data_IF_561580839923
#
_entry.id   IF_561580839923
#
_cell.length_a   1.000
_cell.length_b   1.000
_cell.length_c   1.000
_cell.angle_alpha   90.00
_cell.angle_beta   90.00
_cell.angle_gamma   90.00
#
_symmetry.space_group_name_H-M   'P 1'
#
loop_
_entity.id
_entity.type
_entity.pdbx_description
1 polymer ?
#
# COMPACT_ATOMS: atom_id res chain seq x y z
N UNK A 1 0.20 15.35 14.24
CA UNK A 1 1.12 14.49 13.51
C UNK A 1 2.63 15.40 12.98
N UNK A 2 3.41 14.54 13.16
CA UNK A 2 5.02 15.01 12.35
C UNK A 2 4.96 15.32 10.98
N UNK A 3 5.48 15.99 10.55
CA UNK A 3 5.92 16.02 8.78
C UNK A 3 6.69 15.33 8.62
N UNK A 4 6.69 14.63 7.59
CA UNK A 4 7.89 13.81 7.26
C UNK A 4 8.29 15.08 6.12
N UNK A 5 10.24 14.87 6.28
CA UNK A 5 10.67 15.77 5.49
C UNK A 5 11.58 14.81 4.86
N UNK A 6 11.42 13.43 4.81
CA UNK A 6 12.20 12.67 3.90
C UNK A 6 12.13 11.31 4.42
N UNK A 7 12.16 10.32 3.39
CA UNK A 7 12.24 8.35 3.38
C UNK A 7 13.55 8.41 3.23
N UNK A 8 14.22 7.29 4.45
CA UNK A 8 15.39 6.18 3.46
C UNK A 8 14.72 5.26 3.35
N UNK A 9 15.01 3.98 2.56
CA UNK A 9 14.95 2.42 2.52
C UNK A 9 16.12 2.09 2.90
N UNK A 10 16.40 0.93 3.80
CA UNK A 10 17.91 0.41 4.13
C UNK A 10 17.00 -0.77 4.60
N UNK A 11 18.13 -1.48 3.54
CA UNK A 11 18.24 -3.27 3.78
C UNK A 11 19.90 -3.53 5.08
N UNK A 12 18.86 -3.61 6.06
CA UNK A 12 19.99 -3.93 7.38
C UNK A 12 20.63 -5.66 7.06
N UNK A 13 21.96 -5.32 6.67
CA UNK A 13 22.76 -6.58 7.01
C UNK A 13 22.40 -7.67 8.03
N UNK A 14 23.00 -6.85 9.31
CA UNK A 14 22.65 -7.39 10.64
C UNK A 14 21.38 -8.22 10.56
N UNK A 15 19.95 -7.44 10.55
CA UNK A 15 18.82 -8.09 10.92
C UNK A 15 18.30 -9.35 9.09
N UNK A 16 18.96 -9.22 8.00
CA UNK A 16 19.14 -9.41 7.09
C UNK A 16 17.47 -8.66 6.30
N UNK A 17 17.09 -7.92 6.70
CA UNK A 17 15.83 -7.42 6.75
C UNK A 17 15.66 -5.74 5.88
N UNK A 18 14.33 -5.56 5.83
CA UNK A 18 14.04 -4.54 4.53
C UNK A 18 13.40 -3.31 6.23
N UNK A 19 13.84 -2.19 5.83
CA UNK A 19 13.70 -1.04 6.71
C UNK A 19 13.39 0.11 6.37
N UNK A 20 12.20 1.27 6.89
CA UNK A 20 12.30 2.42 6.26
C UNK A 20 12.63 3.68 7.78
N UNK A 21 13.49 4.35 7.09
CA UNK A 21 13.66 5.37 8.05
C UNK A 21 12.82 6.69 7.35
N UNK A 22 12.08 7.18 8.41
CA UNK A 22 11.42 8.64 7.82
C UNK A 22 11.93 10.03 8.96
N UNK A 23 12.57 10.78 8.50
CA UNK A 23 13.06 12.04 8.90
C UNK A 23 11.87 13.11 9.28
N UNK A 24 11.92 13.22 10.65
CA UNK A 24 10.30 13.86 11.21
C UNK A 24 10.32 15.43 11.56
N UNK A 25 9.82 16.37 11.15
CA UNK A 25 9.81 17.95 11.82
C UNK A 25 8.43 18.31 12.10
N UNK A 26 8.53 19.25 13.94
CA UNK A 26 7.23 19.35 14.03
C UNK A 26 7.75 20.64 15.25
N UNK A 27 6.96 21.63 16.05
CA UNK A 27 7.01 22.35 16.03
C UNK A 27 8.44 23.11 17.27
N UNK A 28 9.42 22.69 16.58
CA UNK A 28 10.60 22.87 17.32
C UNK A 28 11.62 21.35 17.29
N UNK A 29 11.08 20.61 17.12
CA UNK A 29 11.27 19.38 17.11
C UNK A 29 12.01 18.34 15.67
N UNK A 30 13.06 18.23 15.38
CA UNK A 30 13.63 17.03 14.70
C UNK A 30 13.62 15.64 15.19
N UNK A 31 13.32 14.40 14.45
CA UNK A 31 12.91 13.34 14.71
C UNK A 31 13.35 12.11 13.85
N UNK A 32 14.17 11.34 14.62
CA UNK A 32 14.28 10.01 13.22
C UNK A 32 13.19 9.18 14.13
N UNK A 33 12.27 8.10 12.96
CA UNK A 33 11.71 6.49 13.39
C UNK A 33 12.29 6.24 12.25
N UNK A 34 12.16 4.73 12.79
CA UNK A 34 12.85 3.52 12.22
C UNK A 34 11.43 2.99 12.29
N UNK A 35 11.33 1.87 11.40
CA UNK A 35 10.44 0.67 11.13
C UNK A 35 10.68 -0.55 10.39
N UNK A 36 10.13 -1.74 10.64
CA UNK A 36 10.82 -2.70 9.39
C UNK A 36 9.50 -3.00 8.59
N UNK A 37 10.09 -3.66 7.37
CA UNK A 37 9.14 -3.67 6.26
C UNK A 37 9.50 -4.74 5.88
N UNK A 38 7.97 -5.52 5.31
CA UNK A 38 8.25 -7.35 4.58
C UNK A 38 9.24 -7.78 3.91
N UNK A 39 9.36 -6.65 2.89
CA UNK A 39 9.99 -6.82 1.88
C UNK A 39 10.52 -5.63 1.27
N UNK A 40 11.24 -5.78 -0.35
CA UNK A 40 11.55 -4.53 -0.98
C UNK A 40 10.13 -4.04 -2.04
N UNK A 41 9.43 -5.20 -1.96
CA UNK A 41 7.90 -4.29 -2.86
C UNK A 41 7.38 -3.05 -1.60
N UNK A 42 7.39 -3.34 -0.59
CA UNK A 42 6.49 -3.00 0.18
C UNK A 42 7.41 -1.07 0.93
N UNK A 43 8.73 -1.42 0.74
CA UNK A 43 9.43 -0.42 0.68
C UNK A 43 9.65 0.51 -0.64
N UNK A 44 9.14 -0.01 -1.51
CA UNK A 44 9.22 1.05 -3.04
C UNK A 44 7.54 1.36 -2.83
N UNK A 45 6.63 0.40 -2.64
CA UNK A 45 5.36 1.14 -2.32
C UNK A 45 5.31 2.36 -1.68
N UNK A 46 5.89 2.45 -0.12
CA UNK A 46 6.01 3.34 0.86
C UNK A 46 6.51 4.87 0.02
N UNK A 47 7.77 4.57 -0.55
CA UNK A 47 8.67 5.48 -1.42
C UNK A 47 7.86 6.09 -2.56
N UNK A 48 6.97 5.23 -3.45
CA UNK A 48 5.93 5.94 -4.36
C UNK A 48 4.95 6.98 -3.75
N UNK A 49 4.26 6.30 -3.27
CA UNK A 49 2.99 6.96 -1.86
C UNK A 49 3.85 8.58 -2.09
N UNK A 50 5.03 8.26 -1.25
CA UNK A 50 5.69 9.77 -0.40
C UNK A 50 6.10 10.54 -1.39
N UNK A 51 6.69 10.47 -2.71
CA UNK A 51 6.81 10.81 -3.92
C UNK A 51 5.56 11.65 -4.80
N UNK A 52 4.92 10.26 -4.98
CA UNK A 52 3.32 11.75 -5.32
C UNK A 52 2.58 12.15 -4.45
N UNK A 53 2.49 11.63 -3.05
CA UNK A 53 1.80 12.71 -2.37
C UNK A 53 2.45 14.07 -2.16
N UNK A 54 0.73 14.99 -2.38
CA UNK A 54 1.31 16.96 -2.11
C UNK A 54 1.58 16.84 -0.63
N UNK A 55 1.66 16.01 0.56
CA UNK A 55 1.81 16.18 2.22
C UNK A 55 1.92 14.83 2.02
N UNK A 56 2.84 14.82 3.68
CA UNK A 56 3.13 13.26 4.37
C UNK A 56 3.48 13.68 5.66
N UNK A 57 2.73 12.93 6.35
CA UNK A 57 2.79 13.24 8.06
C UNK A 57 2.91 11.44 8.88
N UNK A 58 3.62 11.82 9.67
CA UNK A 58 3.57 10.76 10.82
C UNK A 58 2.55 11.28 12.28
N UNK A 59 1.96 10.02 12.62
CA UNK A 59 0.83 9.99 13.76
C UNK A 59 1.60 9.53 14.68
N UNK A 60 2.64 9.89 15.70
CA UNK A 60 2.84 8.91 17.09
C UNK A 60 2.05 8.43 17.93
N UNK A 61 0.76 9.02 17.94
CA UNK A 61 0.03 8.31 18.68
C UNK A 61 -0.30 6.76 18.11
N UNK A 62 -0.55 6.82 16.43
CA UNK A 62 -1.54 5.70 16.07
C UNK A 62 -0.68 4.51 15.63
N UNK A 63 0.85 5.36 15.45
CA UNK A 63 1.97 4.76 14.22
C UNK A 63 1.58 5.17 13.04
N UNK A 64 0.60 5.36 12.68
CA UNK A 64 0.22 5.89 11.10
C UNK A 64 0.77 6.94 10.32
N UNK A 65 0.97 6.61 8.72
CA UNK A 65 1.59 7.10 8.03
C UNK A 65 0.70 7.85 6.82
N UNK A 66 0.30 9.43 6.88
CA UNK A 66 -0.55 9.52 5.98
C UNK A 66 0.20 10.52 4.59
N UNK A 67 -0.41 10.58 3.65
CA UNK A 67 -0.18 10.47 2.44
C UNK A 67 -1.36 11.21 1.95
N UNK A 68 -1.30 12.34 1.52
CA UNK A 68 -2.25 13.33 1.01
C UNK A 68 -1.93 13.62 -0.30
N UNK A 69 -3.10 13.51 -1.01
CA UNK A 69 -2.97 14.19 -2.53
C UNK A 69 -3.77 14.86 -2.55
N UNK A 70 -3.27 16.25 -3.93
CA UNK A 70 -3.78 17.08 -4.32
C UNK A 70 -5.42 17.28 -4.44
N UNK A 71 -6.05 16.09 -4.63
CA UNK A 71 -7.72 15.60 -5.08
C UNK A 71 -8.34 15.04 -3.63
N UNK A 72 -7.17 15.14 -2.60
CA UNK A 72 -7.99 13.99 -1.21
C UNK A 72 -9.06 15.03 -0.46
N UNK A 73 -9.23 15.79 -0.69
CA UNK A 73 -10.42 17.10 -0.30
C UNK A 73 -11.65 15.86 -0.61
N UNK A 74 -11.93 14.94 0.02
CA UNK A 74 -13.59 14.51 -0.01
C UNK A 74 -14.75 15.42 1.19
N UNK A 75 -14.61 15.70 0.53
CA UNK A 75 -15.66 16.77 1.10
C UNK A 75 -17.19 15.59 1.25
N UNK A 76 -17.32 15.41 2.43
CA UNK A 76 -18.69 14.81 2.70
C UNK A 76 -19.43 15.47 1.82
N UNK A 77 -20.00 15.16 0.70
CA UNK A 77 -21.34 15.29 0.01
C UNK A 77 -22.18 13.69 0.45
N UNK A 78 -22.96 13.64 1.78
CA UNK A 78 -23.69 12.54 2.13
C UNK A 78 -24.96 12.92 1.31
N UNK A 79 -25.38 11.60 0.72
CA UNK A 79 -26.69 11.60 0.32
C UNK A 79 -27.15 12.09 -1.16
N UNK A 80 -27.12 11.03 -1.95
CA UNK A 80 -28.67 10.39 -2.60
C UNK A 80 -28.15 8.89 -3.05
N UNK A 81 -29.48 8.60 -2.35
CA UNK A 81 -30.01 6.79 -2.59
C UNK A 81 -30.81 6.73 -4.03
N UNK A 82 -29.71 6.34 -4.96
CA UNK A 82 -30.93 5.42 -6.50
C UNK A 82 -30.27 3.92 -7.02
N UNK A 83 -30.60 3.41 -6.14
CA UNK A 83 -31.96 1.82 -6.52
C UNK A 83 -31.45 0.59 -6.55
N UNK A 84 -31.62 -0.56 -6.24
CA UNK A 84 -31.36 -1.45 -6.25
C UNK A 84 -32.14 -2.26 -7.45
N UNK A 85 -31.64 -2.65 -8.14
CA UNK A 85 -32.27 -3.77 -9.53
C UNK A 85 -31.33 -4.85 -9.36
N UNK A 86 -32.05 -5.80 -8.65
CA UNK A 86 -31.49 -7.51 -8.81
C UNK A 86 -32.07 -7.89 -10.42
N UNK A 87 -31.16 -8.39 -11.42
CA UNK A 87 -31.60 -9.23 -12.25
C UNK A 87 -30.54 -10.71 -12.01
N UNK A 88 -31.64 -11.86 -11.12
CA UNK A 88 -30.85 -13.12 -11.36
C UNK A 88 -31.61 -13.31 -12.65
N UNK A 89 -30.15 -14.27 -13.46
CA UNK A 89 -31.01 -15.32 -14.01
C UNK A 89 -30.52 -15.59 -15.43
N UNK A 90 -30.16 -17.18 -15.22
CA UNK A 90 -29.79 -17.29 -16.96
C UNK A 90 -28.89 -18.35 -16.44
N UNK A 91 -28.16 -19.53 -16.19
CA UNK A 91 -27.12 -20.56 -16.51
C UNK A 91 -27.03 -20.59 -18.10
N UNK A 92 -25.68 -21.03 -18.12
CA UNK A 92 -25.50 -22.22 -19.06
C UNK A 92 -24.22 -23.18 -18.35
N UNK A 93 -24.02 -24.25 -17.99
CA UNK A 93 -22.72 -25.32 -17.85
C UNK A 93 -22.16 -25.63 -19.33
N UNK A 94 -20.94 -25.50 -19.56
CA UNK A 94 -20.32 -26.82 -20.22
C UNK A 94 -19.05 -26.58 -19.70
N UNK A 95 -18.40 -27.77 -19.08
CA UNK A 95 -17.42 -28.50 -18.81
C UNK A 95 -16.82 -28.82 -20.21
N UNK A 96 -15.25 -28.61 -19.91
CA UNK A 96 -14.13 -29.32 -20.47
C UNK A 96 -12.82 -29.02 -19.67
N UNK A 97 -12.42 -29.72 -19.10
CA UNK A 97 -11.27 -30.52 -18.25
C UNK A 97 -10.67 -31.60 -19.61
N UNK A 98 -9.89 -31.15 -20.07
CA UNK A 98 -9.35 -31.63 -20.53
C UNK A 98 -7.45 -31.75 -20.08
N UNK A 99 -6.81 -32.89 -19.28
CA UNK A 99 -5.97 -33.32 -19.07
C UNK A 99 -5.58 -34.08 -20.28
N UNK A 100 -4.61 -34.32 -20.91
CA UNK A 100 -3.82 -35.36 -21.57
C UNK A 100 -2.03 -35.26 -21.25
N UNK A 101 -1.87 -35.75 -20.30
CA UNK A 101 -0.50 -35.82 -19.85
C UNK A 101 0.08 -37.29 -21.04
N UNK A 102 1.38 -36.72 -21.82
CA UNK A 102 1.93 -37.65 -22.94
C UNK A 102 3.29 -37.51 -22.25
N UNK A 103 3.87 -38.52 -21.14
CA UNK A 103 4.86 -38.76 -21.20
C UNK A 103 5.82 -39.25 -22.37
N UNK A 104 6.49 -39.08 -22.45
CA UNK A 104 7.36 -39.69 -23.63
C UNK A 104 8.87 -39.37 -23.57
N UNK A 105 9.16 -40.00 -22.30
CA UNK A 105 10.57 -41.33 -22.40
C UNK A 105 11.26 -41.84 -23.23
N UNK A 106 11.94 -41.34 -24.33
CA UNK A 106 13.16 -41.89 -25.14
C UNK A 106 14.33 -41.70 -25.58
N UNK A 107 15.19 -42.21 -24.78
CA UNK A 107 16.51 -42.40 -25.88
C UNK A 107 17.86 -40.75 -25.67
#
# INVERSE_FOLDING_TARGET
MLAIQGLKCIYDTGARGWAIELALSGEGEEAVRRFDVDGPDDAEMLIEAFEESTSSAFDPATGEIVFAYEYADFGVEDEDDEDESEDEDGEDEDSDDADEDEEKDKT
#
